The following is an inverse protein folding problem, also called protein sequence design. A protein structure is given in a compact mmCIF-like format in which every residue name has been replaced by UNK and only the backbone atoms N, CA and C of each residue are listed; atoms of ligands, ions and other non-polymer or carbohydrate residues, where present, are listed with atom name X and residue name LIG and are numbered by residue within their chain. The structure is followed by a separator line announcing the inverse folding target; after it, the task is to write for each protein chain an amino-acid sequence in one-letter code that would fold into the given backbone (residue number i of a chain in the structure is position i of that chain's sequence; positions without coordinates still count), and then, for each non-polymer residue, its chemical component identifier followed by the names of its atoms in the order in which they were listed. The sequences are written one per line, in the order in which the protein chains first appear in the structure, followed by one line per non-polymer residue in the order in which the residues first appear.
data_IF_782136019604
#
_entry.id   IF_782136019604
#
_cell.length_a   1.000
_cell.length_b   1.000
_cell.length_c   1.000
_cell.angle_alpha   90.00
_cell.angle_beta   90.00
_cell.angle_gamma   90.00
#
_symmetry.space_group_name_H-M   'P 1'
#
loop_
_entity.id
_entity.type
_entity.pdbx_description
1 polymer ?
#
# COMPACT_ATOMS: atom_id res chain seq x y z
N UNK A 1 0.68 5.97 24.24
CA UNK A 1 2.16 5.54 23.77
C UNK A 1 1.92 4.56 22.58
N UNK A 2 2.91 4.86 21.74
CA UNK A 2 2.49 4.17 19.98
C UNK A 2 3.93 3.19 20.23
N UNK A 3 3.72 1.94 19.96
CA UNK A 3 4.81 0.46 19.97
C UNK A 3 4.54 0.24 18.54
N UNK A 4 5.81 0.61 17.80
CA UNK A 4 5.36 -0.87 16.72
C UNK A 4 6.39 -2.32 16.82
N UNK A 5 5.54 -3.05 16.37
CA UNK A 5 5.82 -4.64 16.82
C UNK A 5 7.02 -4.89 16.29
N UNK A 6 7.53 -4.96 14.78
CA UNK A 6 8.12 -4.66 14.17
C UNK A 6 9.71 -3.95 14.48
N UNK A 7 9.90 -3.10 15.55
CA UNK A 7 11.05 -2.36 16.01
C UNK A 7 11.60 -3.21 17.53
N UNK A 8 9.61 -3.65 18.23
CA UNK A 8 9.84 -4.33 19.46
C UNK A 8 10.23 -5.38 18.99
N UNK A 9 10.17 -6.20 17.82
CA UNK A 9 10.66 -7.56 18.33
C UNK A 9 12.34 -7.48 17.39
N UNK A 10 12.80 -6.29 17.52
CA UNK A 10 14.47 -6.14 17.32
C UNK A 10 15.22 -5.86 18.41
N UNK A 11 14.26 -5.81 19.74
CA UNK A 11 14.62 -5.61 20.90
C UNK A 11 14.28 -6.84 21.90
N UNK A 12 13.24 -7.43 21.68
CA UNK A 12 12.85 -8.61 22.53
C UNK A 12 12.26 -9.97 21.62
N UNK A 13 12.76 -11.28 22.14
CA UNK A 13 11.95 -12.14 21.30
C UNK A 13 10.92 -12.50 22.06
N UNK A 14 9.76 -12.74 21.28
CA UNK A 14 8.40 -12.78 21.69
C UNK A 14 7.84 -14.11 20.62
N UNK A 15 6.55 -14.80 21.03
CA UNK A 15 6.18 -16.02 20.64
C UNK A 15 5.23 -15.47 19.21
N UNK A 16 5.92 -15.75 17.79
CA UNK A 16 5.45 -15.29 16.47
C UNK A 16 4.17 -15.89 16.51
N UNK A 17 3.74 -17.03 17.34
CA UNK A 17 2.67 -17.48 17.03
C UNK A 17 1.54 -17.28 17.49
N UNK A 18 1.40 -16.05 18.52
CA UNK A 18 0.69 -15.43 18.82
C UNK A 18 0.08 -14.22 17.95
N UNK A 19 -1.44 -14.08 18.21
CA UNK A 19 -1.84 -13.58 16.99
C UNK A 19 -1.90 -11.83 17.88
N UNK A 20 -2.16 -10.92 17.01
CA UNK A 20 -1.81 -9.61 17.36
C UNK A 20 -2.74 -9.07 18.66
N UNK A 21 -4.30 -9.92 18.72
CA UNK A 21 -5.37 -9.57 19.59
C UNK A 21 -5.13 -10.21 21.02
N UNK A 22 -3.61 -11.37 20.53
CA UNK A 22 -3.87 -11.97 21.71
C UNK A 22 -2.61 -11.88 22.44
N UNK A 23 -1.62 -11.62 21.77
CA UNK A 23 -0.55 -10.30 22.68
C UNK A 23 -1.02 -8.91 23.08
N UNK A 24 -2.01 -8.12 22.40
CA UNK A 24 -2.55 -7.12 23.01
C UNK A 24 -3.05 -7.03 23.90
N UNK A 25 -4.28 -8.42 24.09
CA UNK A 25 -4.81 -8.84 25.62
C UNK A 25 -3.81 -9.18 26.46
N UNK A 26 -3.00 -10.26 26.35
CA UNK A 26 -2.02 -10.48 27.47
C UNK A 26 -1.49 -9.31 28.25
N UNK A 27 -1.01 -8.12 27.17
CA UNK A 27 0.12 -7.18 27.52
C UNK A 27 -1.43 -6.03 28.41
N UNK A 28 -2.62 -6.17 27.94
CA UNK A 28 -3.56 -5.60 28.80
C UNK A 28 -3.74 -5.93 29.79
N UNK A 29 -3.88 -7.50 30.48
CA UNK A 29 -3.77 -7.97 31.82
C UNK A 29 -2.87 -7.79 32.67
N UNK A 30 -1.48 -7.98 32.03
CA UNK A 30 -0.23 -8.09 32.66
C UNK A 30 0.48 -6.48 32.89
N UNK A 31 0.13 -5.78 31.66
CA UNK A 31 1.20 -4.24 32.30
C UNK A 31 0.43 -3.23 32.11
N UNK A 32 -0.41 -2.72 30.62
CA UNK A 32 -0.74 -1.72 30.40
C UNK A 32 -1.78 -1.57 29.55
N UNK A 33 -3.39 -1.01 29.67
CA UNK A 33 -4.51 -1.35 28.45
C UNK A 33 -4.34 -1.15 27.06
N UNK A 34 -4.34 -1.52 26.17
CA UNK A 34 -3.99 -1.33 24.75
C UNK A 34 -5.25 -1.02 24.72
N UNK A 35 -5.43 0.17 23.64
CA UNK A 35 -6.61 1.16 23.95
C UNK A 35 -6.74 0.64 22.17
N UNK A 36 -5.95 0.58 21.41
CA UNK A 36 -5.94 0.27 19.54
C UNK A 36 -5.08 -0.27 19.14
N UNK A 37 -5.14 -1.11 18.03
CA UNK A 37 -4.52 -1.84 17.11
C UNK A 37 -4.61 -0.91 15.75
N UNK A 38 -3.05 -0.68 15.43
CA UNK A 38 -2.99 -0.23 13.93
C UNK A 38 -2.27 -0.89 13.18
N UNK A 39 -2.93 -1.76 12.03
CA UNK A 39 -2.32 -2.42 11.02
C UNK A 39 -1.71 -1.43 9.79
N UNK A 40 -0.37 -1.09 9.86
CA UNK A 40 0.29 -0.25 9.23
C UNK A 40 0.24 -1.23 7.59
N UNK A 41 -0.23 -0.57 6.47
CA UNK A 41 0.10 -1.38 5.23
C UNK A 41 -1.32 -2.30 4.94
N UNK A 42 -2.35 -2.34 6.01
CA UNK A 42 -3.17 -3.10 5.44
C UNK A 42 -4.26 -2.91 4.18
N UNK A 43 -4.06 -1.30 3.91
CA UNK A 43 -5.05 -0.85 2.72
C UNK A 43 -3.33 -0.97 1.50
N UNK A 44 -2.45 -1.69 1.44
CA UNK A 44 -1.96 -1.56 0.57
C UNK A 44 -1.38 -3.24 0.35
N UNK A 45 -2.42 -4.08 0.85
CA UNK A 45 -2.56 -5.57 0.63
C UNK A 45 -2.70 -6.15 -0.85
N UNK A 46 -3.17 -5.11 -2.37
CA UNK A 46 -3.54 -5.17 -3.45
C UNK A 46 -2.99 -3.97 -3.99
N UNK A 47 -1.47 -3.29 -3.35
CA UNK A 47 -0.38 -2.88 -4.17
C UNK A 47 0.04 -3.37 -4.22
N UNK A 48 1.02 -3.56 -5.35
CA UNK A 48 2.12 -4.23 -6.10
C UNK A 48 2.76 -2.86 -7.08
N UNK A 49 3.84 -3.76 -7.35
CA UNK A 49 4.92 -2.82 -8.76
C UNK A 49 4.72 -3.44 -9.94
N UNK A 50 4.59 -2.72 -10.24
CA UNK A 50 3.60 -2.76 -11.74
C UNK A 50 4.99 -1.97 -12.81
N UNK A 51 5.02 -2.89 -13.62
CA UNK A 51 6.12 -2.12 -14.82
C UNK A 51 5.28 -1.78 -16.00
N UNK A 52 5.65 -1.29 -16.53
CA UNK A 52 4.67 -0.24 -17.55
C UNK A 52 5.38 -0.69 -18.55
N UNK A 53 4.79 -1.65 -19.50
CA UNK A 53 4.97 -1.89 -21.54
C UNK A 53 4.84 -1.46 -22.21
N UNK A 54 3.58 -0.61 -21.93
CA UNK A 54 3.00 0.21 -23.27
C UNK A 54 2.28 1.48 -22.57
N UNK A 55 2.49 2.68 -23.05
CA UNK A 55 1.50 3.91 -23.22
C UNK A 55 1.06 4.40 -24.00
N UNK A 56 -0.20 4.85 -24.10
CA UNK A 56 -1.27 5.37 -25.17
C UNK A 56 -1.94 6.83 -24.74
N UNK A 57 -1.96 7.46 -25.69
CA UNK A 57 -3.07 8.21 -25.80
C UNK A 57 -4.13 7.83 -25.02
N UNK A 58 -5.50 8.05 -24.53
CA UNK A 58 -6.43 8.01 -24.16
C UNK A 58 -7.37 8.61 -25.66
N UNK A 59 -8.49 7.78 -26.01
CA UNK A 59 -8.99 8.09 -27.74
C UNK A 59 -10.01 9.08 -27.39
N UNK A 60 -10.52 9.06 -26.37
CA UNK A 60 -11.73 9.87 -26.04
C UNK A 60 -11.74 10.67 -25.05
N UNK A 61 -10.07 11.15 -24.60
CA UNK A 61 -9.85 11.82 -23.26
C UNK A 61 -8.63 12.77 -23.36
N UNK A 62 -8.11 13.98 -23.81
CA UNK A 62 -6.59 14.52 -24.01
C UNK A 62 -5.96 14.57 -22.71
N UNK A 63 -6.13 14.21 -21.39
CA UNK A 63 -5.41 14.22 -20.17
C UNK A 63 -5.42 12.85 -19.75
N UNK A 64 -5.96 11.71 -20.63
CA UNK A 64 -5.58 10.45 -19.72
C UNK A 64 -5.02 9.18 -20.60
N UNK A 65 -3.61 8.65 -20.17
CA UNK A 65 -3.07 7.81 -20.73
C UNK A 65 -4.14 6.36 -20.49
N UNK A 66 -3.70 5.40 -21.74
CA UNK A 66 -4.05 3.62 -21.53
C UNK A 66 -2.82 3.24 -21.12
N UNK A 67 -2.52 2.51 -20.06
CA UNK A 67 -1.48 1.93 -19.96
C UNK A 67 -1.17 0.02 -19.60
N UNK A 68 -0.30 -0.68 -20.60
CA UNK A 68 -0.54 -2.03 -19.97
C UNK A 68 0.73 -2.33 -19.06
N UNK A 69 0.53 -2.62 -18.09
CA UNK A 69 1.31 -2.97 -17.23
C UNK A 69 1.65 -4.36 -16.68
N UNK A 70 2.76 -4.80 -16.66
CA UNK A 70 3.34 -6.22 -16.30
C UNK A 70 3.45 -5.99 -14.37
N UNK A 71 2.35 -6.68 -13.97
CA UNK A 71 2.17 -7.32 -11.94
C UNK A 71 2.71 -8.59 -11.81
N UNK A 72 3.94 -9.03 -12.74
CA UNK A 72 4.43 -10.04 -12.46
C UNK A 72 3.34 -11.51 -12.51
N UNK A 73 2.39 -11.33 -12.98
CA UNK A 73 1.02 -11.93 -13.39
C UNK A 73 1.29 -12.90 -15.37
N UNK A 74 0.73 -14.01 -15.47
CA UNK A 74 1.11 -14.67 -16.88
C UNK A 74 0.80 -13.57 -17.76
N UNK A 75 -0.09 -12.21 -17.45
CA UNK A 75 -0.56 -11.30 -18.27
C UNK A 75 -0.93 -10.30 -17.93
N UNK A 76 -0.66 -9.33 -18.81
CA UNK A 76 -0.58 -7.38 -18.41
C UNK A 76 -1.96 -7.48 -18.19
N UNK A 77 -2.06 -6.11 -16.90
CA UNK A 77 -3.37 -5.45 -17.06
C UNK A 77 -3.23 -4.21 -17.51
N UNK A 78 -4.59 -3.81 -18.01
CA UNK A 78 -5.01 -2.30 -18.47
C UNK A 78 -5.32 -1.28 -17.39
N UNK A 79 -4.70 -0.58 -17.55
CA UNK A 79 -4.93 0.73 -16.34
C UNK A 79 -4.97 1.92 -16.75
N UNK A 80 -5.69 3.25 -16.58
CA UNK A 80 -6.09 4.22 -16.88
C UNK A 80 -5.48 5.07 -16.07
N UNK A 81 -4.84 6.68 -16.64
CA UNK A 81 -4.21 7.69 -15.50
C UNK A 81 -4.14 8.69 -16.11
N UNK A 82 -4.19 9.75 -15.17
CA UNK A 82 -4.15 10.78 -15.90
C UNK A 82 -2.28 11.92 -15.98
N UNK A 83 -2.21 13.08 -16.47
CA UNK A 83 -1.41 13.80 -16.51
C UNK A 83 -0.49 13.48 -14.95
N UNK A 84 -1.06 13.43 -13.48
CA UNK A 84 -0.22 14.02 -12.60
C UNK A 84 0.55 12.72 -12.09
N UNK A 85 0.44 11.50 -13.40
CA UNK A 85 1.78 10.14 -13.03
C UNK A 85 2.51 10.55 -14.00
N UNK A 86 3.94 11.04 -13.70
CA UNK A 86 5.12 11.41 -14.87
C UNK A 86 5.71 10.22 -14.49
N UNK A 87 5.43 9.30 -15.68
CA UNK A 87 6.21 8.35 -16.52
C UNK A 87 6.13 7.29 -17.89
N UNK A 88 7.25 6.80 -17.91
CA UNK A 88 7.35 6.32 -19.55
C UNK A 88 7.55 4.84 -19.46
N UNK A 89 7.77 4.17 -20.62
CA UNK A 89 7.62 3.04 -20.56
C UNK A 89 9.30 2.07 -19.87
N UNK A 90 8.79 1.27 -18.83
CA UNK A 90 10.14 0.45 -18.10
C UNK A 90 10.15 0.91 -17.06
N UNK A 91 9.08 1.87 -16.67
CA UNK A 91 8.85 2.57 -15.39
C UNK A 91 8.74 2.11 -14.35
N UNK A 92 8.57 1.18 -13.05
CA UNK A 92 8.38 0.45 -12.23
C UNK A 92 7.56 1.38 -10.99
N UNK A 93 6.65 1.28 -10.58
CA UNK A 93 6.01 1.96 -9.99
C UNK A 93 4.78 1.24 -9.16
N UNK A 94 3.51 1.78 -8.06
CA UNK A 94 2.84 1.22 -7.22
C UNK A 94 1.45 1.28 -8.26
N UNK A 95 1.17 0.27 -8.13
CA UNK A 95 -0.23 -0.37 -8.44
C UNK A 95 -1.32 -1.04 -7.81
N UNK A 96 -2.54 -0.27 -7.63
CA UNK A 96 -3.38 -0.96 -7.12
C UNK A 96 -4.14 -1.73 -8.06
N UNK A 97 -4.60 -3.01 -7.80
CA UNK A 97 -5.30 -3.80 -8.54
C UNK A 97 -6.84 -4.42 -7.72
N UNK A 98 -7.65 -3.95 -9.22
CA UNK A 98 -8.91 -4.32 -8.62
C UNK A 98 -9.48 -5.26 -7.97
N UNK A 99 -9.99 -5.59 -6.99
CA UNK A 99 -10.84 -5.04 -5.86
C UNK A 99 -9.45 -4.08 -4.89
N UNK A 100 -9.00 -3.35 -4.64
CA UNK A 100 -8.73 -2.81 -3.73
C UNK A 100 -8.69 -1.87 -2.93
N UNK A 101 -9.08 -1.77 -1.52
CA UNK A 101 -9.15 -0.47 -0.65
C UNK A 101 -7.89 0.30 -0.24
N UNK A 102 -7.82 1.45 -0.76
CA UNK A 102 -6.61 2.32 0.06
C UNK A 102 -6.92 3.41 0.87
N UNK A 103 -6.17 3.93 1.51
CA UNK A 103 -6.49 5.17 2.16
C UNK A 103 -7.43 6.42 1.64
N UNK A 104 -7.30 6.92 0.20
CA UNK A 104 -7.97 7.25 -0.60
C UNK A 104 -9.32 6.91 -0.93
N UNK A 105 -9.38 5.78 -0.68
CA UNK A 105 -11.01 4.98 -1.20
C UNK A 105 -10.79 3.69 -1.91
N UNK A 106 -12.46 2.94 -2.24
CA UNK A 106 -12.03 1.76 -2.99
C UNK A 106 -11.37 2.16 -4.76
N UNK A 107 -10.68 0.88 -5.20
CA UNK A 107 -10.03 0.82 -6.31
C UNK A 107 -11.25 -0.05 -6.99
N UNK A 108 -11.86 0.07 -7.81
CA UNK A 108 -12.61 -1.56 -8.53
C UNK A 108 -12.24 -1.09 -10.04
N UNK A 109 -12.64 -2.04 -10.94
CA UNK A 109 -12.57 -2.55 -12.18
C UNK A 109 -13.62 -2.10 -13.12
N UNK A 110 -13.34 -0.62 -13.56
CA UNK A 110 -14.41 0.36 -13.92
C UNK A 110 -13.83 1.04 -15.55
N UNK A 111 -14.81 1.54 -16.35
CA UNK A 111 -14.53 1.69 -18.01
C UNK A 111 -14.38 3.13 -17.59
N UNK A 112 -13.63 3.31 -18.08
CA UNK A 112 -13.51 5.23 -17.73
C UNK A 112 -13.02 5.64 -19.42
N UNK A 113 -14.38 6.34 -19.97
CA UNK A 113 -14.77 6.62 -21.36
C UNK A 113 -14.39 5.85 -21.91
N UNK A 114 -15.14 4.57 -21.84
CA UNK A 114 -15.15 3.07 -22.86
C UNK A 114 -14.01 2.45 -23.05
N UNK A 115 -12.89 2.66 -22.31
CA UNK A 115 -11.92 1.72 -21.95
C UNK A 115 -11.66 1.52 -20.56
N UNK A 116 -11.23 0.16 -20.29
CA UNK A 116 -11.58 -0.63 -19.18
C UNK A 116 -10.37 0.08 -18.12
N UNK A 117 -10.19 0.18 -17.32
CA UNK A 117 -9.15 0.64 -16.38
C UNK A 117 -9.43 -1.10 -14.97
N UNK A 118 -8.78 -1.60 -15.06
CA UNK A 118 -8.79 -2.69 -13.90
C UNK A 118 -7.49 -2.37 -12.60
N UNK A 119 -7.00 -1.54 -12.59
CA UNK A 119 -7.22 -0.81 -11.18
C UNK A 119 -6.53 0.86 -11.50
N UNK A 120 -5.41 0.94 -10.62
CA UNK A 120 -5.15 2.44 -10.65
C UNK A 120 -3.75 2.32 -10.56
N UNK A 121 -2.88 3.34 -10.72
CA UNK A 121 -1.41 4.30 -10.57
C UNK A 121 -1.44 4.73 -9.23
N UNK A 122 -1.22 4.26 -8.46
CA UNK A 122 -1.17 5.03 -6.74
C UNK A 122 0.01 6.13 -6.84
N UNK A 123 -0.25 7.62 -6.31
CA UNK A 123 0.45 8.63 -5.59
C UNK A 123 1.08 7.72 -3.94
N UNK A 124 1.90 8.78 -3.52
CA UNK A 124 2.52 8.38 -1.82
C UNK A 124 0.93 8.76 -1.21
N UNK A 125 0.39 10.17 -1.47
CA UNK A 125 -0.83 10.16 -0.90
C UNK A 125 -2.04 9.62 -0.80
N UNK A 126 -2.24 9.05 -1.66
CA UNK A 126 -3.45 7.45 -1.95
C UNK A 126 -3.70 7.01 -1.47
N UNK A 127 -2.19 6.50 -0.92
CA UNK A 127 -1.30 5.21 -0.33
C UNK A 127 -1.63 5.24 1.26
N UNK A 128 -0.95 6.24 1.73
CA UNK A 128 -0.79 6.72 2.89
C UNK A 128 -0.85 8.24 3.29
N UNK A 129 -1.76 8.10 4.50
CA UNK A 129 -1.96 9.54 5.17
C UNK A 129 -1.17 10.50 5.60
N UNK A 130 -1.72 11.90 4.95
CA UNK A 130 -0.03 12.61 4.97
C UNK A 130 1.16 12.96 4.47
N UNK A 131 1.03 11.50 3.20
CA UNK A 131 2.22 11.65 2.88
C UNK A 131 1.91 12.93 1.53
N UNK A 132 3.06 12.79 0.70
CA UNK A 132 3.02 13.79 -0.33
C UNK A 132 2.50 13.39 -1.75
N UNK A 133 1.42 14.20 -2.59
CA UNK A 133 1.11 14.03 -3.52
C UNK A 133 2.17 13.41 -4.91
N UNK A 134 2.96 12.38 -4.78
CA UNK A 134 4.07 12.53 -5.25
C UNK A 134 3.94 10.71 -5.80
N UNK A 135 3.93 10.62 -7.02
CA UNK A 135 4.37 9.02 -8.04
C UNK A 135 6.42 8.59 -7.11
N UNK A 136 6.37 7.53 -6.56
CA UNK A 136 7.10 6.67 -6.47
C UNK A 136 7.17 5.67 -7.45
N UNK A 137 9.07 6.22 -7.67
CA UNK A 137 9.35 4.74 -8.62
C UNK A 137 10.59 3.87 -8.11
N UNK A 138 10.43 2.56 -8.13
CA UNK A 138 11.32 1.77 -7.79
C UNK A 138 12.22 1.39 -8.71
N UNK A 139 13.23 0.95 -8.43
CA UNK A 139 14.76 0.29 -8.78
C UNK A 139 14.34 -0.80 -9.70
N UNK A 140 15.09 -0.60 -11.23
CA UNK A 140 14.65 -1.19 -12.33
C UNK A 140 14.87 -2.53 -12.03
N UNK A 141 15.90 -3.02 -11.16
CA UNK A 141 15.95 -4.71 -10.53
C UNK A 141 14.87 -5.05 -9.81
N UNK A 142 13.90 -4.00 -9.34
CA UNK A 142 12.66 -4.86 -8.52
C UNK A 142 11.90 -5.63 -9.34
N UNK A 143 11.59 -6.48 -8.83
CA UNK A 143 10.53 -7.55 -9.94
C UNK A 143 9.16 -7.04 -10.24
N UNK A 144 8.42 -6.89 -10.89
CA UNK A 144 6.97 -6.73 -10.96
C UNK A 144 6.10 -7.65 -9.93
N UNK A 145 5.08 -7.43 -9.42
CA UNK A 145 4.16 -8.00 -8.58
C UNK A 145 4.80 -8.50 -7.29
N UNK A 146 5.85 -7.57 -7.33
CA UNK A 146 6.46 -7.84 -5.18
C UNK A 146 6.04 -6.32 -4.43
N UNK A 147 5.01 -6.75 -3.53
CA UNK A 147 4.29 -5.77 -2.83
C UNK A 147 4.94 -4.93 -2.36
N UNK A 148 4.37 -3.25 -2.59
CA UNK A 148 4.54 -2.39 -2.02
C UNK A 148 4.67 -1.62 -0.40
N UNK A 149 3.82 -2.79 -0.26
CA UNK A 149 3.78 -3.07 1.78
C UNK A 149 5.24 -3.70 2.34
N UNK A 150 5.75 -4.22 1.55
CA UNK A 150 6.91 -5.16 2.19
C UNK A 150 8.11 -4.34 1.76
N UNK A 151 7.91 -3.82 0.39
CA UNK A 151 9.05 -3.08 -0.04
C UNK A 151 9.68 -2.01 0.42
N UNK A 152 8.20 -1.22 1.02
CA UNK A 152 8.45 -0.14 2.27
C UNK A 152 8.64 -0.24 3.71
N UNK A 153 8.86 -1.26 3.79
CA UNK A 153 8.83 -1.97 5.24
C UNK A 153 7.36 -1.34 6.20
N UNK A 154 5.89 -1.58 5.60
CA UNK A 154 4.57 -1.08 6.09
C UNK A 154 3.62 -2.54 6.36
N UNK A 155 4.17 -3.53 6.67
CA UNK A 155 3.94 -4.37 7.37
C UNK A 155 4.43 -4.60 8.61
N UNK A 156 3.16 -3.71 9.16
CA UNK A 156 3.80 -3.74 11.02
C UNK A 156 2.23 -3.41 11.52
N UNK A 157 2.41 -3.47 12.80
CA UNK A 157 1.65 -3.53 13.39
C UNK A 157 1.85 -2.57 14.69
N UNK A 158 1.25 -1.40 15.09
CA UNK A 158 1.34 -0.35 15.87
C UNK A 158 0.27 -0.50 17.04
N UNK A 159 1.01 -0.86 18.35
CA UNK A 159 -0.04 -0.80 19.81
C UNK A 159 -0.27 0.22 20.41
N UNK A 160 -1.41 1.33 20.24
CA UNK A 160 -1.76 2.45 21.18
C UNK A 160 -2.01 2.09 22.68
N UNK A 161 -0.94 2.07 23.53
CA UNK A 161 -0.73 2.04 24.90
C UNK A 161 -1.54 3.06 25.84
N UNK A 162 -2.12 2.98 26.84
CA UNK A 162 -2.75 4.01 27.54
C UNK A 162 -1.88 3.77 28.54
N UNK A 163 -1.41 5.54 28.72
CA UNK A 163 -0.10 5.08 29.98
C UNK A 163 -0.71 6.19 30.92
N UNK A 164 -1.70 6.02 31.40
CA UNK A 164 -2.27 6.65 32.73
C UNK A 164 -1.40 7.15 33.69
N UNK A 165 -0.72 6.12 33.96
CA UNK A 165 0.33 5.67 35.22
C UNK A 165 1.99 6.86 35.40
N UNK A 166 1.82 7.16 34.02
CA UNK A 166 3.12 8.34 33.59
C UNK A 166 2.44 9.97 33.85
N UNK A 167 1.57 10.18 34.22
CA UNK A 167 0.91 11.68 34.06
C UNK A 167 0.90 11.88 35.40
N UNK A 168 1.80 11.40 36.69
CA UNK A 168 2.07 12.12 37.88
C UNK A 168 3.22 12.71 38.24
#
# INVERSE_FOLDING_TARGET
MKISLNWLSECIEFNKNLSIEELAWKLTEATATIERIDHVGKSLQKVVVGELKEIKKHPDADKLHVAKIDIGSSQTIQLIFGERAVVQVGDKVPCAIAPAELHSGKVEARKIRGELSQGMLCLMSEMLPGAPDTLIKFPSATKPGTSVAELLHLNDNILEIDNYSLNH
#
